data_IF_102050635344
#
_entry.id   IF_102050635344
#
_cell.length_a   1.000
_cell.length_b   1.000
_cell.length_c   1.000
_cell.angle_alpha   90.00
_cell.angle_beta   90.00
_cell.angle_gamma   90.00
#
_symmetry.space_group_name_H-M   'P 1'
#
loop_
_entity.id
_entity.type
_entity.pdbx_description
1 polymer ?
#
# COMPACT_ATOMS: atom_id res chain seq x y z
N UNK A 1 -6.25 -6.43 -40.19
CA UNK A 1 -7.38 -5.51 -39.62
C UNK A 1 -7.81 -6.69 -38.30
N UNK A 2 -6.75 -6.60 -37.35
CA UNK A 2 -7.02 -7.89 -36.23
C UNK A 2 -6.75 -6.91 -34.93
N UNK A 3 -7.54 -6.38 -34.50
CA UNK A 3 -7.89 -5.92 -33.06
C UNK A 3 -7.10 -6.50 -32.35
N UNK A 4 -5.91 -6.68 -31.78
CA UNK A 4 -5.07 -7.03 -30.19
C UNK A 4 -6.23 -6.64 -29.20
N UNK A 5 -6.63 -7.95 -28.85
CA UNK A 5 -7.44 -8.30 -27.60
C UNK A 5 -6.83 -7.47 -26.45
N UNK A 6 -7.41 -6.15 -26.01
CA UNK A 6 -7.03 -5.64 -24.68
C UNK A 6 -7.36 -6.04 -23.83
N UNK A 7 -6.57 -6.82 -22.86
CA UNK A 7 -6.71 -7.51 -21.81
C UNK A 7 -6.73 -6.55 -20.68
N UNK A 8 -8.37 -6.37 -20.29
CA UNK A 8 -8.27 -5.35 -19.02
C UNK A 8 -7.60 -6.18 -18.09
N UNK A 9 -6.69 -5.62 -17.04
CA UNK A 9 -6.03 -6.11 -16.14
C UNK A 9 -7.13 -6.16 -15.27
N UNK A 10 -8.21 -7.31 -14.39
CA UNK A 10 -8.99 -7.40 -13.64
C UNK A 10 -8.11 -7.31 -12.00
N UNK A 11 -8.06 -6.91 -11.14
CA UNK A 11 -7.79 -7.30 -10.09
C UNK A 11 -8.73 -8.34 -9.26
N UNK A 12 -7.97 -9.21 -8.27
CA UNK A 12 -8.28 -10.21 -7.79
C UNK A 12 -9.71 -10.48 -7.04
N UNK A 13 -10.06 -9.03 -7.26
CA UNK A 13 -11.79 -8.73 -6.95
C UNK A 13 -12.66 -8.17 -8.36
N UNK A 14 -12.07 -8.88 -9.23
CA UNK A 14 -12.39 -8.06 -10.81
C UNK A 14 -13.02 -6.60 -11.11
N UNK A 15 -12.53 -5.78 -10.28
CA UNK A 15 -12.72 -4.45 -10.57
C UNK A 15 -11.18 -3.75 -11.52
N UNK A 16 -11.55 -3.28 -12.32
CA UNK A 16 -10.88 -2.62 -13.63
C UNK A 16 -9.64 -1.92 -12.40
N UNK A 17 -8.20 -2.26 -12.73
CA UNK A 17 -6.84 -2.23 -12.12
C UNK A 17 -6.16 -0.90 -13.45
N UNK A 18 -6.17 0.23 -12.93
CA UNK A 18 -5.39 1.55 -13.76
C UNK A 18 -3.69 1.33 -13.41
N UNK A 19 -3.04 0.56 -12.61
CA UNK A 19 -1.69 -0.24 -12.63
C UNK A 19 -1.63 -0.95 -11.60
N UNK A 20 -0.88 -1.85 -11.32
CA UNK A 20 -0.17 -2.93 -10.21
C UNK A 20 1.61 -2.10 -9.99
N UNK A 21 1.31 -1.95 -8.58
CA UNK A 21 3.10 -1.59 -8.12
C UNK A 21 3.38 -3.11 -7.28
N UNK A 22 4.80 -3.43 -7.29
CA UNK A 22 5.39 -4.34 -7.16
C UNK A 22 6.33 -4.19 -6.30
N UNK A 23 6.36 -4.66 -5.24
CA UNK A 23 7.48 -4.60 -3.82
C UNK A 23 7.41 -6.35 -3.52
N UNK A 24 8.07 -6.14 -1.96
CA UNK A 24 8.42 -6.84 -1.08
C UNK A 24 7.07 -7.57 -0.14
N UNK A 25 6.34 -8.51 -0.01
CA UNK A 25 5.63 -9.11 0.48
C UNK A 25 6.09 -9.52 2.33
N UNK A 26 6.18 -8.03 2.96
CA UNK A 26 6.23 -7.99 4.22
C UNK A 26 5.27 -8.76 5.51
N UNK A 27 4.30 -8.23 5.35
CA UNK A 27 3.20 -8.73 6.69
C UNK A 27 2.27 -9.26 5.54
N UNK A 28 1.64 -9.77 5.52
CA UNK A 28 0.40 -10.97 5.15
C UNK A 28 -0.99 -10.62 5.74
N UNK A 29 -1.81 -10.64 4.07
CA UNK A 29 -3.48 -10.42 4.53
C UNK A 29 -3.81 -9.50 3.26
N UNK A 30 -4.62 -8.87 3.53
CA UNK A 30 -5.59 -8.50 1.98
C UNK A 30 -6.12 -6.96 2.82
N UNK A 31 -6.23 -5.84 2.19
CA UNK A 31 -6.65 -4.47 2.40
C UNK A 31 -6.80 -3.63 1.43
N UNK A 32 -7.99 -3.37 1.79
CA UNK A 32 -8.17 -1.45 0.57
C UNK A 32 -8.86 -0.72 1.37
N UNK A 33 -8.30 0.20 0.65
CA UNK A 33 -8.48 1.99 1.59
C UNK A 33 -7.91 2.89 0.86
N UNK A 34 -8.12 4.02 1.18
CA UNK A 34 -7.77 5.51 0.91
C UNK A 34 -6.44 5.25 1.73
N UNK A 35 -5.37 5.79 0.54
CA UNK A 35 -4.18 5.95 0.32
C UNK A 35 -3.91 7.15 1.51
N UNK A 36 -2.80 7.70 2.36
CA UNK A 36 -2.87 8.55 3.09
C UNK A 36 -1.05 8.62 3.20
N UNK A 37 -0.71 9.56 2.46
CA UNK A 37 0.99 9.92 2.31
C UNK A 37 1.45 10.75 3.10
N UNK A 38 2.52 10.41 3.83
CA UNK A 38 2.87 11.47 4.71
C UNK A 38 4.57 11.35 5.12
N UNK A 39 5.36 12.07 4.73
CA UNK A 39 6.98 12.78 4.66
C UNK A 39 7.59 12.79 6.42
N UNK A 40 6.44 12.61 6.95
CA UNK A 40 6.84 12.94 8.73
C UNK A 40 5.54 12.10 9.60
N UNK A 41 5.54 11.31 10.81
CA UNK A 41 4.43 10.83 11.44
C UNK A 41 3.41 12.36 12.01
N UNK A 42 2.54 12.25 11.34
CA UNK A 42 1.15 12.90 12.20
C UNK A 42 -0.14 12.35 12.28
N UNK A 43 -0.55 12.28 13.92
CA UNK A 43 -1.11 10.99 14.00
C UNK A 43 -2.66 11.67 13.95
N UNK A 44 -2.44 12.95 13.51
CA UNK A 44 -3.87 13.75 12.74
C UNK A 44 -4.21 13.65 11.57
N UNK A 45 -3.76 13.49 10.90
CA UNK A 45 -3.41 12.88 9.48
C UNK A 45 -4.18 11.61 8.88
N UNK A 46 -3.66 10.50 9.89
CA UNK A 46 -4.48 9.07 9.55
C UNK A 46 -5.69 8.67 9.90
N UNK A 47 -6.39 8.30 9.38
CA UNK A 47 -7.93 7.57 10.07
C UNK A 47 -7.92 6.60 10.41
N UNK A 48 -8.90 5.98 10.65
CA UNK A 48 -8.89 4.03 10.74
C UNK A 48 -9.31 3.73 9.33
N UNK A 49 -8.73 2.73 8.97
CA UNK A 49 -8.92 2.43 7.64
C UNK A 49 -7.87 3.01 6.49
N UNK A 50 -6.97 3.60 7.02
CA UNK A 50 -6.36 4.56 5.87
C UNK A 50 -4.93 3.38 5.42
N UNK A 51 -4.51 3.56 4.26
CA UNK A 51 -3.30 2.87 4.02
C UNK A 51 -2.48 3.95 3.67
N UNK A 52 -1.32 3.61 4.95
CA UNK A 52 -0.20 4.89 4.92
C UNK A 52 0.76 4.83 3.94
N UNK A 53 1.16 5.54 3.54
CA UNK A 53 2.25 5.19 2.35
C UNK A 53 3.73 6.62 2.51
N UNK A 54 4.54 5.88 2.89
CA UNK A 54 5.83 6.81 3.16
C UNK A 54 7.23 6.23 2.68
N UNK A 55 8.50 6.92 2.70
CA UNK A 55 9.83 6.34 2.10
C UNK A 55 10.04 5.48 3.15
N UNK A 56 10.67 5.92 4.23
CA UNK A 56 10.83 4.89 5.45
C UNK A 56 10.41 5.20 6.20
N UNK A 57 10.40 4.68 7.20
CA UNK A 57 10.17 4.69 9.07
C UNK A 57 10.77 4.75 10.11
N UNK A 58 11.25 5.47 10.77
CA UNK A 58 11.87 5.67 11.87
C UNK A 58 11.11 5.15 13.14
N UNK A 59 11.38 4.64 14.46
CA UNK A 59 10.81 4.23 15.39
C UNK A 59 8.95 5.44 15.74
N UNK A 60 9.67 6.76 15.26
CA UNK A 60 8.29 7.78 15.36
C UNK A 60 6.96 7.27 14.75
N UNK A 61 7.07 6.52 13.99
CA UNK A 61 6.01 5.90 13.29
C UNK A 61 5.32 4.72 13.66
N UNK A 62 5.54 4.26 14.98
CA UNK A 62 5.04 3.21 15.44
C UNK A 62 3.63 3.61 16.24
N UNK A 63 3.29 4.62 16.64
CA UNK A 63 2.06 5.17 16.89
C UNK A 63 1.02 5.46 15.90
N UNK A 64 1.52 5.31 15.15
CA UNK A 64 -0.05 5.67 13.79
C UNK A 64 -0.10 3.94 13.29
N UNK A 65 0.72 2.80 13.52
CA UNK A 65 0.25 2.16 12.66
C UNK A 65 -0.98 1.11 12.77
N UNK A 66 -1.41 1.33 14.77
CA UNK A 66 -2.73 0.72 14.77
C UNK A 66 -3.71 1.44 13.94
N UNK A 67 -3.64 2.89 13.73
CA UNK A 67 -4.65 2.84 12.43
C UNK A 67 -4.82 2.74 11.37
N UNK A 68 -3.81 2.34 10.81
CA UNK A 68 -3.60 1.92 9.56
C UNK A 68 -4.33 0.44 9.04
N UNK A 69 -5.17 0.58 8.08
CA UNK A 69 -4.90 -0.93 7.54
C UNK A 69 -4.50 -1.88 6.59
N UNK A 70 -3.15 -1.35 6.37
CA UNK A 70 -2.38 -1.20 5.62
C UNK A 70 -1.28 -0.12 5.38
N UNK A 71 0.07 -1.08 4.80
CA UNK A 71 1.41 -0.33 5.15
C UNK A 71 2.15 -0.26 3.77
N UNK A 72 2.09 0.48 2.87
CA UNK A 72 3.27 1.12 1.66
C UNK A 72 4.63 1.38 2.19
N UNK A 73 5.66 1.08 1.19
CA UNK A 73 6.94 2.11 2.15
C UNK A 73 7.73 1.76 0.90
N UNK A 74 8.75 2.86 0.44
CA UNK A 74 9.69 3.16 -0.59
C UNK A 74 11.38 2.42 -0.17
N UNK A 75 11.40 2.71 1.21
CA UNK A 75 12.95 1.60 1.49
C UNK A 75 12.60 1.20 2.83
N UNK A 76 12.67 -0.35 2.60
CA UNK A 76 12.95 -1.09 3.59
C UNK A 76 12.60 -2.49 3.58
N UNK A 77 12.67 -3.58 4.72
CA UNK A 77 13.31 -4.72 4.33
C UNK A 77 12.40 -6.11 5.18
N UNK A 78 12.40 -7.00 4.32
CA UNK A 78 11.99 -8.17 5.35
C UNK A 78 12.26 -7.61 6.97
N UNK A 79 13.40 -7.36 7.46
CA UNK A 79 14.16 -7.36 9.16
C UNK A 79 13.86 -5.99 9.31
N UNK A 80 13.38 -4.70 8.48
CA UNK A 80 13.53 -3.59 9.59
C UNK A 80 12.38 -3.70 10.95
N UNK A 81 12.44 -2.34 11.46
CA UNK A 81 11.71 -2.23 12.53
C UNK A 81 10.30 -2.27 12.21
N UNK A 82 10.10 -1.44 11.08
CA UNK A 82 8.63 -1.72 10.76
C UNK A 82 8.07 -2.45 10.01
N UNK A 83 8.85 -3.70 9.30
CA UNK A 83 8.64 -4.71 9.08
C UNK A 83 8.15 -5.49 10.43
N UNK A 84 8.95 -5.88 11.16
CA UNK A 84 8.41 -6.49 12.91
C UNK A 84 6.95 -6.20 13.54
N UNK A 85 6.96 -4.81 13.84
CA UNK A 85 6.19 -4.15 13.96
C UNK A 85 4.54 -4.64 13.10
N UNK A 86 4.91 -4.29 12.01
CA UNK A 86 3.72 -4.92 11.12
C UNK A 86 2.91 -6.30 11.35
N UNK A 87 3.65 -7.08 10.82
CA UNK A 87 3.74 -8.31 11.57
C UNK A 87 3.14 -8.87 12.82
N UNK A 88 3.38 -7.93 13.68
CA UNK A 88 3.38 -7.95 14.95
C UNK A 88 1.63 -7.44 15.58
N UNK A 89 0.97 -6.42 14.61
CA UNK A 89 -0.28 -5.80 14.88
C UNK A 89 -0.85 -6.66 13.45
N UNK A 90 -0.32 -7.58 13.22
CA UNK A 90 -1.04 -8.36 11.45
C UNK A 90 -1.83 -7.40 10.17
N UNK A 91 -0.90 -6.00 10.71
CA UNK A 91 -1.14 -5.09 9.36
C UNK A 91 -0.56 -5.57 7.99
N UNK A 92 -1.71 -5.79 6.90
CA UNK A 92 -1.03 -6.13 5.78
C UNK A 92 0.07 -5.18 5.15
N UNK A 93 0.94 -5.42 4.69
CA UNK A 93 2.34 -4.71 4.12
C UNK A 93 3.41 -4.90 2.98
N UNK A 94 3.27 -4.02 2.04
CA UNK A 94 4.11 -4.24 0.79
C UNK A 94 5.54 -3.05 0.95
N UNK A 95 6.48 -3.46 0.94
CA UNK A 95 7.61 -2.19 0.95
C UNK A 95 9.01 -2.60 0.10
N UNK A 96 9.78 -1.58 -0.17
CA UNK A 96 10.74 -1.77 -1.70
C UNK A 96 9.69 -1.61 -2.91
N UNK A 97 8.54 -0.59 -2.74
CA UNK A 97 8.06 0.13 -4.17
C UNK A 97 8.72 1.14 -3.99
N UNK A 98 9.94 1.22 -5.63
CA UNK A 98 10.55 2.85 -5.70
C UNK A 98 8.92 3.87 -6.06
N UNK A 99 9.60 5.36 -5.50
CA UNK A 99 8.79 6.22 -5.57
C UNK A 99 7.31 5.90 -5.22
N UNK A 100 6.92 5.25 -4.46
CA UNK A 100 5.68 4.86 -4.17
C UNK A 100 4.81 6.17 -3.71
N UNK A 101 5.53 6.92 -2.97
CA UNK A 101 4.85 8.43 -2.43
C UNK A 101 4.69 9.32 -3.51
N UNK A 102 5.00 9.15 -4.58
CA UNK A 102 4.94 10.28 -6.08
C UNK A 102 4.12 9.63 -6.84
N UNK A 103 3.94 8.39 -6.93
CA UNK A 103 2.95 7.33 -7.82
C UNK A 103 1.20 7.36 -7.11
N UNK A 104 1.40 7.67 -5.54
CA UNK A 104 0.12 7.15 -4.84
C UNK A 104 -0.32 8.90 -4.72
N UNK A 105 -1.35 8.98 -4.53
CA UNK A 105 -1.97 10.16 -4.71
C UNK A 105 -3.07 10.10 -2.93
N UNK A 106 -3.63 11.09 -1.80
CA UNK A 106 -4.01 11.10 -0.97
C UNK A 106 -4.97 11.04 -0.84
N UNK A 107 -6.13 10.25 -0.76
CA UNK A 107 -6.84 9.85 -0.72
C UNK A 107 -7.82 8.77 -2.11
N UNK A 108 -6.75 8.46 -2.49
CA UNK A 108 -6.80 7.18 -4.43
C UNK A 108 -7.01 5.86 -3.22
N UNK A 109 -7.77 5.37 -4.00
CA UNK A 109 -8.42 4.26 -2.97
C UNK A 109 -7.23 3.25 -3.83
N UNK A 110 -6.76 1.93 -3.26
CA UNK A 110 -6.05 0.75 -3.55
C UNK A 110 -6.23 -0.22 -2.65
N UNK A 111 -5.71 -1.72 -2.94
CA UNK A 111 -5.69 -2.39 -2.16
C UNK A 111 -4.12 -3.35 -2.38
N UNK A 112 -4.43 -3.48 -1.25
CA UNK A 112 -2.57 -3.94 -0.81
C UNK A 112 -3.39 -5.31 -0.81
N UNK A 113 -2.05 -6.78 -1.03
CA UNK A 113 -1.80 -7.74 -0.80
C UNK A 113 -0.37 -7.97 -0.30
N UNK A 114 -0.69 -8.21 0.70
CA UNK A 114 0.59 -8.02 1.82
C UNK A 114 1.37 -9.76 1.35
N UNK A 115 0.47 -10.75 0.77
CA UNK A 115 0.73 -12.34 0.52
C UNK A 115 1.63 -12.07 -0.31
N UNK A 116 1.20 -10.94 -2.04
CA UNK A 116 2.07 -10.99 -3.05
C UNK A 116 2.94 -10.05 -3.16
N UNK A 117 3.03 -9.26 -1.99
CA UNK A 117 3.54 -7.93 -2.39
C UNK A 117 3.12 -6.79 -2.97
N UNK A 118 1.81 -6.98 -3.65
CA UNK A 118 1.61 -5.73 -4.43
C UNK A 118 0.39 -4.73 -3.73
N UNK A 119 0.69 -3.79 -3.90
CA UNK A 119 -0.42 -2.80 -4.49
C UNK A 119 -1.47 -2.47 -6.24
N UNK A 120 -2.31 -2.50 -6.33
CA UNK A 120 -2.99 -2.46 -7.37
C UNK A 120 -3.83 -1.00 -6.92
N UNK A 121 -3.82 -0.52 -8.19
CA UNK A 121 -5.00 1.06 -8.54
C UNK A 121 -5.94 0.85 -8.73
N UNK A 122 -6.82 1.21 -7.68
CA UNK A 122 -8.18 1.05 -8.39
C UNK A 122 -8.79 2.38 -9.71
N UNK A 123 -8.89 2.23 -10.80
CA UNK A 123 -9.44 2.81 -11.79
C UNK A 123 -9.90 3.89 -11.22
N UNK A 124 -10.09 4.91 -11.24
CA UNK A 124 -11.30 6.22 -10.78
C UNK A 124 -11.98 6.06 -12.32
N UNK A 125 -13.64 5.63 -11.58
CA UNK A 125 -14.45 5.34 -12.14
C UNK A 125 -15.02 6.75 -12.71
N UNK A 126 -15.06 6.88 -14.10
CA UNK A 126 -15.67 8.36 -14.85
C UNK A 126 -16.77 8.54 -14.71
#
# INVERSE_FOLDING_TARGET
SDGVPVIEETDPIGQPAEGILQGTAVSGGYTAGPVCVLSEPDPTAVKEGDIIVMEYADPGWTPLFPQASGIVMEVGGLMCHAAVVARELGIPAVFGIPNATAILENGQHVKVDGVKGTVTLAAVGK
#
